data_IF_783141094457
#
_entry.id   IF_783141094457
#
_cell.length_a   1.000
_cell.length_b   1.000
_cell.length_c   1.000
_cell.angle_alpha   90.00
_cell.angle_beta   90.00
_cell.angle_gamma   90.00
#
_symmetry.space_group_name_H-M   'P 1'
#
loop_
_entity.id
_entity.type
_entity.pdbx_description
1 polymer ?
#
# COMPACT_ATOMS: atom_id res chain seq x y z
N UNK A 1 -12.60 14.97 -19.51
CA UNK A 1 -12.14 14.62 -18.22
C UNK A 1 -13.46 13.14 -17.95
N UNK A 2 -14.23 13.74 -18.02
CA UNK A 2 -15.71 12.87 -17.50
C UNK A 2 -16.18 11.66 -18.41
N UNK A 3 -15.16 11.64 -19.65
CA UNK A 3 -16.10 11.04 -20.57
C UNK A 3 -14.89 9.78 -20.87
N UNK A 4 -13.40 10.07 -20.38
CA UNK A 4 -12.46 9.21 -20.30
C UNK A 4 -12.85 8.36 -18.87
N UNK A 5 -13.05 8.88 -17.99
CA UNK A 5 -13.30 8.32 -16.44
C UNK A 5 -14.63 7.39 -16.81
N UNK A 6 -15.72 7.68 -17.65
CA UNK A 6 -16.80 6.68 -18.08
C UNK A 6 -16.43 5.76 -19.39
N UNK A 7 -15.45 5.72 -19.82
CA UNK A 7 -14.75 4.63 -20.82
C UNK A 7 -14.22 3.83 -19.61
N UNK A 8 -13.00 4.50 -18.69
CA UNK A 8 -12.45 3.34 -17.61
C UNK A 8 -13.39 2.17 -17.42
N UNK A 9 -14.45 3.16 -16.82
CA UNK A 9 -15.85 2.76 -15.51
C UNK A 9 -16.59 1.23 -16.53
N UNK A 10 -16.92 1.71 -17.91
CA UNK A 10 -17.60 0.71 -18.59
C UNK A 10 -16.53 -0.28 -19.09
N UNK A 11 -15.25 -0.27 -19.44
CA UNK A 11 -14.45 -1.26 -19.77
C UNK A 11 -13.90 -2.06 -18.28
N UNK A 12 -13.82 -1.13 -17.11
CA UNK A 12 -13.20 -2.18 -16.13
C UNK A 12 -14.82 -1.93 -15.08
N UNK A 13 -15.51 -1.56 -15.00
CA UNK A 13 -16.92 -1.68 -14.50
C UNK A 13 -16.51 -1.48 -12.54
N UNK A 14 -17.13 -3.20 -12.23
CA UNK A 14 -16.55 -3.33 -10.87
C UNK A 14 -15.19 -3.88 -10.52
N UNK A 15 -14.24 -4.08 -11.64
CA UNK A 15 -13.17 -4.75 -11.22
C UNK A 15 -11.78 -3.74 -10.84
N UNK A 16 -12.26 -2.35 -11.10
CA UNK A 16 -11.96 -0.86 -11.00
C UNK A 16 -11.05 -0.80 -9.18
N UNK A 17 -12.40 -1.06 -8.19
CA UNK A 17 -11.84 -1.22 -7.33
C UNK A 17 -10.91 -2.40 -6.58
N UNK A 18 -11.31 -3.58 -7.33
CA UNK A 18 -10.00 -5.01 -7.12
C UNK A 18 -8.55 -4.60 -6.87
N UNK A 19 -8.76 -4.19 -8.44
CA UNK A 19 -7.04 -3.96 -9.19
C UNK A 19 -6.76 -2.36 -8.43
N UNK A 20 -7.32 -1.74 -7.68
CA UNK A 20 -6.85 -1.08 -6.74
C UNK A 20 -6.46 -0.87 -5.95
N UNK A 21 -7.27 -1.80 -5.14
CA UNK A 21 -6.74 -2.24 -3.69
C UNK A 21 -5.72 -3.48 -4.18
N UNK A 22 -5.54 -4.59 -5.05
CA UNK A 22 -4.03 -5.26 -4.96
C UNK A 22 -3.23 -4.08 -5.17
N UNK A 23 -3.32 -3.48 -5.90
CA UNK A 23 -2.33 -2.24 -6.33
C UNK A 23 -1.82 -1.67 -5.22
N UNK A 24 -2.60 -1.28 -4.25
CA UNK A 24 -2.28 -0.70 -3.04
C UNK A 24 -1.95 -1.44 -1.83
N UNK A 25 -2.24 -2.10 -2.01
CA UNK A 25 -1.17 -3.48 -0.84
C UNK A 25 0.26 -3.85 -1.37
N UNK A 26 0.27 -3.94 -2.48
CA UNK A 26 1.57 -4.03 -3.37
C UNK A 26 2.86 -2.92 -3.21
N UNK A 27 2.09 -1.70 -3.32
CA UNK A 27 2.90 -0.48 -3.39
C UNK A 27 2.94 -0.06 -1.58
N UNK A 28 2.07 -0.48 -0.39
CA UNK A 28 1.95 -0.92 0.89
C UNK A 28 3.41 -1.35 1.31
N UNK A 29 3.30 -2.93 0.75
CA UNK A 29 4.49 -3.83 1.04
C UNK A 29 5.75 -3.44 0.39
N UNK A 30 5.47 -2.96 -0.92
CA UNK A 30 6.91 -1.97 -0.76
C UNK A 30 7.27 -0.94 -0.54
N UNK A 31 7.19 -0.22 0.37
CA UNK A 31 6.62 1.16 1.11
C UNK A 31 7.73 0.60 2.39
N UNK A 32 7.05 -0.85 2.95
CA UNK A 32 7.48 -0.97 4.33
C UNK A 32 8.54 -1.75 3.94
N UNK A 33 8.86 -2.18 2.88
CA UNK A 33 10.15 -2.89 2.35
C UNK A 33 11.32 -2.31 2.55
N UNK A 34 10.71 -0.96 1.66
CA UNK A 34 11.82 -0.03 1.67
C UNK A 34 12.06 1.34 3.01
N UNK A 35 10.66 0.79 3.39
CA UNK A 35 11.11 1.51 4.75
C UNK A 35 11.90 0.68 5.91
N UNK A 36 12.28 -1.09 5.99
CA UNK A 36 12.62 -1.86 6.21
C UNK A 36 14.13 -1.10 7.35
N UNK A 37 14.49 -0.26 6.48
CA UNK A 37 16.04 0.32 7.17
C UNK A 37 15.67 1.62 7.63
N UNK A 38 14.58 2.25 8.24
CA UNK A 38 14.40 3.66 8.79
C UNK A 38 13.37 3.41 9.95
N UNK A 39 12.85 2.38 9.86
CA UNK A 39 11.42 1.57 11.40
C UNK A 39 11.45 0.98 11.64
N UNK A 40 12.49 0.49 12.61
CA UNK A 40 12.68 -0.09 13.60
C UNK A 40 12.71 -0.08 15.00
N UNK A 41 11.58 0.49 15.23
CA UNK A 41 11.19 0.72 16.73
C UNK A 41 11.52 -0.22 18.20
N UNK A 42 12.36 -1.32 17.79
CA UNK A 42 12.41 -2.09 18.83
C UNK A 42 13.68 -1.91 19.65
N UNK A 43 14.55 -1.02 19.57
CA UNK A 43 15.05 -0.56 20.83
C UNK A 43 14.53 0.08 22.25
N UNK A 44 13.53 -0.36 22.37
CA UNK A 44 13.18 0.42 23.67
C UNK A 44 12.81 -0.40 24.78
N UNK A 45 12.76 -2.08 24.92
CA UNK A 45 12.47 -3.01 25.54
C UNK A 45 13.16 -4.17 25.85
N UNK A 46 14.69 -3.61 26.30
CA UNK A 46 15.89 -4.68 26.28
C UNK A 46 17.19 -4.05 26.56
N UNK A 47 17.02 -3.61 27.86
CA UNK A 47 18.13 -2.83 28.71
C UNK A 47 18.12 -2.03 29.98
N UNK A 48 16.80 -3.26 30.79
CA UNK A 48 17.09 -2.31 32.15
C UNK A 48 17.06 -3.78 33.54
N UNK A 49 17.71 -4.71 32.81
CA UNK A 49 17.54 -6.02 33.71
C UNK A 49 19.09 -6.44 34.11
N UNK A 50 19.82 -5.46 34.71
CA UNK A 50 21.29 -5.84 35.40
C UNK A 50 21.21 -4.60 35.95
#
# INVERSE_FOLDING_TARGET
MLIVGLIVLLLFGTRLPSVMRSLGEGITEFKKGMKGNDSDPNTRIEDHRD
#
